data_IF_676615733134
#
_entry.id   IF_676615733134
#
_cell.length_a   1.000
_cell.length_b   1.000
_cell.length_c   1.000
_cell.angle_alpha   90.00
_cell.angle_beta   90.00
_cell.angle_gamma   90.00
#
_symmetry.space_group_name_H-M   'P 1'
#
loop_
_entity.id
_entity.type
_entity.pdbx_description
1 polymer ?
#
# COMPACT_ATOMS: atom_id res chain seq x y z
N UNK A 1 -5.44 -8.17 3.19
CA UNK A 1 -6.81 -7.09 3.28
C UNK A 1 -6.75 -7.19 1.22
N UNK A 2 -5.18 -6.73 0.82
CA UNK A 2 -5.80 -6.54 -0.67
C UNK A 2 -5.72 -7.64 -1.40
N UNK A 3 -5.03 -9.46 -1.19
CA UNK A 3 -5.72 -10.31 -1.60
C UNK A 3 -6.74 -10.62 -1.58
N UNK A 4 -7.46 -10.06 -0.79
CA UNK A 4 -8.83 -10.46 -0.35
C UNK A 4 -10.29 -9.75 -1.62
N UNK A 5 -9.17 -8.49 -2.16
CA UNK A 5 -10.03 -7.70 -3.03
C UNK A 5 -9.45 -8.81 -4.84
N UNK A 6 -8.51 -9.70 -4.89
CA UNK A 6 -8.32 -10.09 -6.05
C UNK A 6 -7.24 -9.71 -6.35
N UNK A 7 -6.16 -8.79 -5.93
CA UNK A 7 -4.71 -8.66 -5.95
C UNK A 7 -4.08 -9.72 -6.12
N UNK A 8 -2.81 -10.19 -6.84
CA UNK A 8 -1.75 -10.90 -6.52
C UNK A 8 -1.11 -10.94 -5.24
N UNK A 9 -1.16 -12.10 -4.58
CA UNK A 9 -1.02 -11.69 -3.05
C UNK A 9 0.71 -11.24 -3.16
N UNK A 10 1.78 -11.74 -3.99
CA UNK A 10 2.98 -11.28 -4.07
C UNK A 10 2.93 -9.75 -4.62
N UNK A 11 1.56 -9.23 -4.64
CA UNK A 11 1.98 -7.87 -4.79
C UNK A 11 2.12 -6.54 -3.71
N UNK A 12 2.12 -7.14 -2.32
CA UNK A 12 1.97 -7.04 -0.77
C UNK A 12 2.73 -6.85 -0.56
N UNK A 13 4.04 -6.29 -0.69
CA UNK A 13 4.94 -6.40 -0.09
C UNK A 13 5.35 -5.63 1.71
N UNK A 14 5.44 -5.56 2.62
CA UNK A 14 5.50 -5.02 4.00
C UNK A 14 7.32 -5.58 4.31
N UNK A 15 7.76 -4.72 4.61
CA UNK A 15 8.95 -4.23 5.27
C UNK A 15 8.81 -3.83 6.87
N UNK A 16 9.22 -4.48 7.55
CA UNK A 16 9.24 -4.40 9.35
C UNK A 16 10.46 -4.07 9.34
N UNK A 17 10.63 -2.79 9.76
CA UNK A 17 12.24 -2.27 10.19
C UNK A 17 12.16 -1.51 11.14
N UNK A 18 12.65 -1.94 12.19
CA UNK A 18 13.05 -1.42 13.92
C UNK A 18 13.97 -0.58 13.57
N UNK A 19 13.60 0.72 14.29
CA UNK A 19 14.42 1.89 14.08
C UNK A 19 14.62 2.06 16.02
N UNK A 20 16.18 2.47 16.05
CA UNK A 20 16.36 2.64 17.28
C UNK A 20 15.56 3.78 18.04
N UNK A 21 15.71 4.40 19.10
CA UNK A 21 14.34 5.22 20.19
C UNK A 21 14.90 6.24 19.91
N UNK A 22 16.39 6.59 19.60
CA UNK A 22 16.79 7.72 19.37
C UNK A 22 16.57 8.14 17.47
N UNK A 23 16.31 7.74 16.95
CA UNK A 23 15.48 7.78 15.06
C UNK A 23 14.70 8.73 15.10
N UNK A 24 13.44 8.59 16.13
CA UNK A 24 12.28 8.67 15.97
C UNK A 24 12.31 10.19 16.52
N UNK A 25 11.68 10.84 16.32
CA UNK A 25 11.18 12.32 16.77
C UNK A 25 9.75 12.54 16.74
N UNK A 26 9.12 12.93 17.51
CA UNK A 26 7.44 13.52 17.33
C UNK A 26 7.62 14.99 17.91
N UNK A 27 6.99 16.16 17.45
CA UNK A 27 7.84 17.44 17.90
C UNK A 27 8.72 18.03 18.68
N UNK A 28 10.01 17.21 17.71
CA UNK A 28 11.42 17.89 18.22
C UNK A 28 11.87 17.24 19.64
N UNK A 29 11.03 16.07 20.03
CA UNK A 29 11.08 14.73 20.99
C UNK A 29 11.29 13.55 20.70
N UNK A 30 12.28 13.05 21.16
CA UNK A 30 12.76 11.36 21.28
C UNK A 30 12.99 10.38 22.40
N UNK A 31 13.00 11.52 23.07
CA UNK A 31 13.13 10.91 25.11
C UNK A 31 11.45 10.63 25.38
N UNK A 32 10.82 11.87 25.31
CA UNK A 32 9.38 11.91 25.66
C UNK A 32 8.32 10.98 25.67
N UNK A 33 8.81 9.91 24.55
CA UNK A 33 7.67 9.17 24.07
C UNK A 33 8.54 7.42 24.73
N UNK A 34 8.17 6.69 24.44
CA UNK A 34 8.37 5.10 25.03
C UNK A 34 10.04 5.19 25.22
N UNK A 35 10.54 5.58 24.02
CA UNK A 35 11.96 5.48 23.47
C UNK A 35 13.07 6.59 25.31
N UNK A 36 12.14 7.17 25.39
CA UNK A 36 12.86 7.69 27.07
C UNK A 36 11.87 7.94 28.23
N UNK A 37 10.59 7.84 28.14
CA UNK A 37 9.63 7.40 28.89
C UNK A 37 9.23 5.67 28.70
N UNK A 38 9.64 5.11 29.53
CA UNK A 38 8.88 3.73 29.47
C UNK A 38 7.47 3.29 30.19
N UNK A 39 7.04 4.71 30.49
CA UNK A 39 5.68 4.87 30.57
C UNK A 39 4.42 5.45 29.54
N UNK A 40 5.29 5.61 28.29
CA UNK A 40 4.26 6.26 27.37
C UNK A 40 4.77 5.22 26.28
N UNK A 41 3.60 5.09 25.39
CA UNK A 41 3.47 3.82 24.20
C UNK A 41 4.46 3.87 22.97
N UNK A 42 5.12 3.34 22.62
CA UNK A 42 6.06 3.35 21.29
C UNK A 42 4.94 4.06 20.10
N UNK A 43 5.77 4.79 19.13
CA UNK A 43 5.52 4.99 17.94
C UNK A 43 5.92 4.23 16.63
N UNK A 44 4.51 3.79 16.43
CA UNK A 44 4.93 2.75 15.16
C UNK A 44 4.21 3.68 13.66
N UNK A 45 4.90 4.05 12.86
CA UNK A 45 4.80 5.09 11.68
C UNK A 45 4.73 3.84 10.50
N UNK A 46 3.55 4.17 9.49
CA UNK A 46 3.03 3.41 8.34
C UNK A 46 2.98 3.90 7.23
N UNK A 47 4.28 3.64 6.16
CA UNK A 47 3.74 4.51 4.49
C UNK A 47 3.27 3.18 4.20
N UNK A 48 1.95 4.01 3.17
CA UNK A 48 1.70 2.50 2.17
C UNK A 48 1.72 3.69 0.87
N UNK A 49 2.62 2.54 -0.13
CA UNK A 49 2.66 3.01 -1.38
C UNK A 49 1.39 2.40 -2.58
N UNK A 50 0.75 3.00 -2.86
CA UNK A 50 0.09 2.64 -3.64
C UNK A 50 0.30 2.34 -5.09
N UNK A 51 0.36 1.67 -5.88
CA UNK A 51 1.09 2.15 -7.61
C UNK A 51 -0.17 0.65 -8.25
N UNK A 52 -0.07 -0.25 -7.96
CA UNK A 52 -1.23 -1.35 -8.91
C UNK A 52 -2.74 -1.07 -9.05
N UNK A 53 -3.23 -0.20 -7.79
CA UNK A 53 -4.31 0.32 -7.96
C UNK A 53 -4.29 1.43 -7.51
N UNK A 54 -5.07 2.64 -7.78
CA UNK A 54 -5.38 3.82 -7.02
C UNK A 54 -7.20 3.90 -6.67
N UNK A 55 -6.75 4.97 -5.11
CA UNK A 55 -7.94 5.52 -4.69
C UNK A 55 -8.98 6.78 -5.66
N UNK A 56 -10.20 6.20 -6.65
CA UNK A 56 -10.20 6.88 -7.38
C UNK A 56 -11.92 8.30 -6.73
N UNK A 57 -12.28 7.70 -5.40
CA UNK A 57 -13.40 8.89 -4.44
C UNK A 57 -12.84 8.75 -3.23
N UNK A 58 -13.27 9.69 -2.69
CA UNK A 58 -13.11 10.17 -0.93
C UNK A 58 -14.32 8.95 -0.55
N UNK A 59 -15.02 8.17 -1.41
CA UNK A 59 -15.80 6.76 -0.92
C UNK A 59 -15.09 6.14 -0.63
N UNK A 60 -14.44 5.88 -1.82
CA UNK A 60 -13.24 4.59 -1.97
C UNK A 60 -12.26 4.80 -0.89
N UNK A 61 -11.57 5.78 -0.53
CA UNK A 61 -10.68 6.23 0.12
C UNK A 61 -11.36 6.12 1.91
N UNK A 62 -12.65 6.96 2.23
CA UNK A 62 -12.92 5.68 3.63
C UNK A 62 -13.03 4.36 3.49
N UNK A 63 -13.99 3.53 2.73
CA UNK A 63 -13.90 2.27 2.80
C UNK A 63 -12.45 1.84 3.13
N UNK A 64 -11.76 1.86 2.32
CA UNK A 64 -9.95 1.81 2.05
C UNK A 64 -9.82 2.07 3.50
N UNK A 65 -9.44 2.61 4.23
CA UNK A 65 -9.23 3.33 5.74
C UNK A 65 -10.01 2.59 6.71
N UNK A 66 -11.34 2.48 6.21
CA UNK A 66 -11.89 1.35 7.81
C UNK A 66 -11.38 0.25 7.94
N UNK A 67 -11.26 -0.47 6.41
CA UNK A 67 -10.60 -1.89 6.82
C UNK A 67 -9.27 -1.61 7.62
N UNK A 68 -8.56 -0.50 7.03
CA UNK A 68 -7.02 -0.63 7.40
C UNK A 68 -6.99 -0.43 8.79
N UNK A 69 -7.50 1.05 9.15
CA UNK A 69 -8.17 1.01 10.70
C UNK A 69 -8.87 0.00 11.71
N UNK A 70 -9.44 -1.36 11.37
CA UNK A 70 -9.74 -2.43 11.81
C UNK A 70 -8.44 -3.09 12.23
N UNK A 71 -7.63 -3.27 11.18
CA UNK A 71 -6.48 -4.37 11.29
C UNK A 71 -5.87 -3.76 12.19
N UNK A 72 -5.22 -2.08 12.43
CA UNK A 72 -4.24 -1.24 12.68
C UNK A 72 -5.07 -1.74 14.54
N UNK A 73 -6.45 -1.17 14.81
CA UNK A 73 -6.75 -1.35 15.96
C UNK A 73 -6.28 -2.61 16.66
N UNK A 74 -6.35 -3.52 15.90
CA UNK A 74 -6.64 -5.11 16.77
C UNK A 74 -4.70 -5.37 16.96
N UNK A 75 -3.87 -4.85 15.48
CA UNK A 75 -2.37 -5.35 15.88
C UNK A 75 -1.65 -4.32 16.59
N UNK A 76 -1.93 -2.75 16.49
CA UNK A 76 -1.35 -1.78 17.34
C UNK A 76 -2.30 -1.19 18.30
N UNK A 77 -3.11 -0.24 18.08
CA UNK A 77 -3.95 0.63 19.03
C UNK A 77 -3.98 -0.32 20.28
N UNK A 78 -5.04 -1.75 20.39
CA UNK A 78 -5.44 -2.46 21.30
C UNK A 78 -4.27 -3.33 22.18
N UNK A 79 -3.07 -2.62 21.69
CA UNK A 79 -1.69 -2.75 22.11
C UNK A 79 -1.04 -1.86 22.95
N UNK A 80 -1.82 -1.20 22.46
CA UNK A 80 -1.31 0.02 23.40
C UNK A 80 -0.07 1.44 23.01
N UNK A 81 -0.01 0.66 21.34
CA UNK A 81 1.02 1.69 20.92
C UNK A 81 0.68 3.06 20.32
N UNK A 82 1.00 4.06 19.94
CA UNK A 82 0.87 5.41 19.13
C UNK A 82 0.53 4.88 17.36
N UNK A 83 0.01 5.56 16.81
CA UNK A 83 0.27 4.84 15.51
C UNK A 83 -0.09 6.49 14.90
N UNK A 84 1.07 6.54 13.59
CA UNK A 84 0.42 7.75 12.27
C UNK A 84 0.59 6.64 11.32
N UNK A 85 -0.25 6.64 10.10
CA UNK A 85 -0.12 6.47 9.10
C UNK A 85 -0.80 6.87 7.76
N UNK A 86 -0.33 7.05 6.29
CA UNK A 86 -0.16 7.60 5.59
C UNK A 86 -0.28 6.54 4.25
N UNK A 87 -1.31 7.17 3.35
CA UNK A 87 -0.92 6.53 2.07
C UNK A 87 -0.64 7.33 0.85
N UNK A 88 0.73 6.76 -0.02
CA UNK A 88 0.81 8.03 -1.16
C UNK A 88 0.09 6.80 -2.75
N UNK A 89 0.28 7.74 -3.73
CA UNK A 89 0.19 6.71 -4.94
C UNK A 89 1.18 6.80 -6.02
N UNK A 90 1.26 6.22 -6.61
CA UNK A 90 2.36 6.64 -7.76
C UNK A 90 1.68 6.28 -8.91
N UNK A 91 2.27 6.62 -10.21
CA UNK A 91 1.85 6.47 -11.40
C UNK A 91 1.85 4.97 -11.99
N UNK A 92 1.09 4.37 -12.01
CA UNK A 92 1.50 2.65 -12.78
C UNK A 92 2.55 2.54 -13.45
N UNK A 93 2.57 3.46 -14.44
CA UNK A 93 3.22 3.44 -15.82
C UNK A 93 5.38 3.91 -15.38
N UNK A 94 5.63 3.97 -13.76
CA UNK A 94 6.68 3.88 -13.40
C UNK A 94 6.82 3.00 -12.49
N UNK A 95 6.52 1.89 -12.95
CA UNK A 95 6.20 0.21 -12.08
C UNK A 95 6.54 -0.74 -13.27
N UNK A 96 7.84 -1.05 -13.06
CA UNK A 96 8.17 -2.21 -13.46
C UNK A 96 8.36 -3.96 -12.12
N UNK A 97 8.03 -5.25 -12.37
CA UNK A 97 8.32 -6.27 -11.62
C UNK A 97 9.05 -7.36 -12.84
N UNK A 98 10.06 -7.27 -12.02
CA UNK A 98 11.21 -8.44 -12.91
C UNK A 98 10.99 -7.85 -14.63
N UNK A 99 11.63 -6.45 -14.49
CA UNK A 99 11.90 -5.98 -16.10
C UNK A 99 10.33 -5.67 -16.83
N UNK A 100 9.35 -6.62 -15.94
CA UNK A 100 8.00 -6.38 -16.89
C UNK A 100 7.24 -5.25 -16.27
N UNK A 101 6.03 -4.16 -17.17
CA UNK A 101 5.20 -4.14 -17.16
C UNK A 101 4.12 -4.75 -16.22
N UNK A 102 3.46 -4.31 -15.07
CA UNK A 102 2.12 -4.73 -14.66
C UNK A 102 0.93 -5.12 -15.78
N UNK A 103 0.30 -6.41 -15.84
CA UNK A 103 -0.71 -7.28 -17.09
C UNK A 103 -1.63 -5.41 -16.58
N UNK A 104 -2.31 -5.39 -17.36
CA UNK A 104 -3.81 -4.75 -17.35
C UNK A 104 -4.52 -5.01 -16.64
N UNK A 105 -5.45 -3.96 -15.48
CA UNK A 105 -6.16 -4.21 -14.59
C UNK A 105 -7.35 -5.14 -14.84
N UNK A 106 -7.55 -6.56 -14.09
CA UNK A 106 -9.03 -7.32 -14.49
C UNK A 106 -8.55 -8.19 -15.77
N UNK A 107 -7.02 -8.13 -16.25
CA UNK A 107 -6.84 -8.28 -17.33
C UNK A 107 -6.73 -10.30 -17.00
N UNK A 108 -7.02 -11.16 -18.46
CA UNK A 108 -6.02 -13.10 -18.19
C UNK A 108 -4.95 -13.00 -17.27
N UNK A 109 -4.31 -11.88 -17.73
CA UNK A 109 -2.71 -11.88 -17.92
C UNK A 109 -2.44 -12.02 -15.98
N UNK A 110 -3.53 -10.83 -15.78
CA UNK A 110 -3.50 -10.41 -13.89
C UNK A 110 -3.81 -11.82 -13.40
N UNK A 111 -5.01 -12.69 -13.91
CA UNK A 111 -5.71 -13.55 -13.43
C UNK A 111 -4.81 -14.54 -13.18
N UNK A 112 -3.78 -15.14 -14.18
CA UNK A 112 -2.60 -15.88 -14.28
C UNK A 112 -1.57 -14.95 -13.24
N UNK A 113 -1.60 -14.23 -13.12
CA UNK A 113 -0.42 -13.63 -11.84
C UNK A 113 -1.19 -14.15 -10.71
N UNK A 114 -2.53 -13.87 -10.67
CA UNK A 114 -3.08 -14.01 -9.05
C UNK A 114 -3.00 -15.54 -8.99
N UNK A 115 -3.37 -16.21 -9.66
CA UNK A 115 -3.34 -17.95 -9.78
C UNK A 115 -1.95 -18.22 -9.14
N UNK A 116 -0.66 -18.27 -9.98
CA UNK A 116 0.42 -19.05 -10.22
C UNK A 116 1.33 -18.04 -8.49
N UNK A 117 0.78 -16.91 -7.88
CA UNK A 117 1.52 -16.13 -7.23
C UNK A 117 2.71 -15.17 -7.56
N UNK A 118 3.40 -14.88 -9.05
CA UNK A 118 4.34 -14.46 -9.19
C UNK A 118 4.36 -14.41 -10.85
N UNK A 119 5.15 -13.88 -10.62
CA UNK A 119 5.43 -12.82 -12.17
C UNK A 119 5.76 -13.91 -13.08
N UNK A 120 4.85 -13.54 -14.45
CA UNK A 120 5.33 -14.26 -15.84
C UNK A 120 4.70 -13.30 -16.99
N UNK A 121 5.51 -14.16 -17.93
CA UNK A 121 5.53 -13.39 -19.41
C UNK A 121 4.11 -13.17 -20.22
N UNK A 122 3.63 -12.28 -20.67
CA UNK A 122 2.29 -11.89 -21.32
C UNK A 122 2.29 -10.83 -22.40
N UNK A 123 1.90 -10.68 -23.02
CA UNK A 123 1.91 -10.17 -24.86
C UNK A 123 1.38 -8.55 -23.68
N UNK A 124 1.92 -7.75 -24.86
CA UNK A 124 2.47 -6.13 -23.89
C UNK A 124 3.24 -6.13 -22.65
N UNK A 125 3.57 -6.72 -22.22
CA UNK A 125 4.94 -6.56 -20.74
C UNK A 125 5.46 -5.49 -21.08
N UNK A 126 6.18 -5.16 -22.40
CA UNK A 126 7.08 -4.25 -22.59
C UNK A 126 6.65 -3.03 -23.02
N UNK A 127 5.20 -2.45 -22.90
CA UNK A 127 4.63 -1.18 -22.67
C UNK A 127 3.87 -1.23 -21.55
N UNK A 128 3.85 0.28 -21.23
CA UNK A 128 3.05 0.95 -19.96
C UNK A 128 1.23 0.65 -20.14
N UNK A 129 0.87 -0.18 -19.00
CA UNK A 129 -0.46 0.09 -19.04
C UNK A 129 -1.34 1.02 -18.03
N UNK A 130 -2.01 2.21 -18.24
CA UNK A 130 -2.45 3.07 -17.61
C UNK A 130 -3.40 2.33 -16.39
N UNK A 131 -3.41 3.26 -15.40
CA UNK A 131 -4.43 2.45 -14.49
C UNK A 131 -6.25 2.46 -14.52
N UNK A 132 -6.17 4.01 -15.17
CA UNK A 132 -7.23 5.03 -15.89
C UNK A 132 -7.66 4.22 -17.31
N UNK A 133 -9.04 3.81 -17.28
CA UNK A 133 -9.28 3.95 -18.52
C UNK A 133 -9.59 5.18 -19.28
N UNK A 134 -8.92 5.28 -20.92
CA UNK A 134 -9.11 6.57 -21.19
C UNK A 134 -10.81 6.81 -20.96
N UNK A 135 -10.67 8.20 -20.00
CA UNK A 135 -11.92 9.01 -20.20
C UNK A 135 -12.91 9.16 -21.30
N UNK A 136 -13.55 8.20 -21.96
CA UNK A 136 -14.51 8.35 -23.16
C UNK A 136 -15.04 10.13 -23.02
N UNK A 137 -14.34 11.34 -23.08
CA UNK A 137 -14.81 12.57 -23.20
C UNK A 137 -15.91 12.28 -24.58
N UNK A 138 -17.12 12.10 -24.21
CA UNK A 138 -18.50 12.33 -25.39
C UNK A 138 -17.58 13.51 -26.37
N UNK A 139 -17.53 13.49 -27.09
CA UNK A 139 -17.62 14.49 -28.53
C UNK A 139 -19.14 15.52 -28.30
N UNK A 140 -19.66 15.96 -27.08
CA UNK A 140 -20.63 16.45 -27.07
C UNK A 140 -20.68 17.82 -28.19
#
# INVERSE_FOLDING_TARGET
MYAAYGLPPFFVIVLFIPLPDDYVYVGGRSDERANADPTQPAMIRIAIDHIARTIESPEMAMKFFEIVDKIFKTHILDKGYELEYHLIESPREFMKMNGMYLPPNDSEAEAVWVKENRTSPYEGMEFPTPSIKPMNYRQD
#
